data_IF_406414965682
#
_entry.id   IF_406414965682
#
_cell.length_a   1.000
_cell.length_b   1.000
_cell.length_c   1.000
_cell.angle_alpha   90.00
_cell.angle_beta   90.00
_cell.angle_gamma   90.00
#
_symmetry.space_group_name_H-M   'P 1'
#
loop_
_entity.id
_entity.type
_entity.pdbx_description
1 polymer ?
#
# COMPACT_ATOMS: atom_id res chain seq x y z
N UNK A 1 -20.83 24.40 43.26
CA UNK A 1 -20.93 22.93 42.50
C UNK A 1 -19.44 23.10 42.40
N UNK A 2 -18.57 22.11 42.71
CA UNK A 2 -17.05 22.31 42.69
C UNK A 2 -16.63 20.97 41.32
N UNK A 3 -16.15 21.39 40.31
CA UNK A 3 -15.74 20.46 39.23
C UNK A 3 -14.86 19.23 39.68
N UNK A 4 -15.35 18.00 39.34
CA UNK A 4 -14.36 16.63 39.69
C UNK A 4 -13.10 16.74 39.41
N UNK A 5 -12.47 17.70 37.97
CA UNK A 5 -11.23 18.39 38.06
C UNK A 5 -10.81 19.44 37.36
N UNK A 6 -9.80 20.13 37.63
CA UNK A 6 -9.72 21.36 37.48
C UNK A 6 -9.18 21.68 36.18
N UNK A 7 -8.35 20.57 35.95
CA UNK A 7 -8.25 20.48 33.82
C UNK A 7 -8.08 19.44 33.30
N UNK A 8 -7.74 19.35 32.10
CA UNK A 8 -7.17 18.16 31.08
C UNK A 8 -5.89 17.87 31.40
N UNK A 9 -5.06 18.42 31.96
CA UNK A 9 -3.49 17.73 32.55
C UNK A 9 -3.89 17.37 33.44
N UNK A 10 -4.94 17.44 34.67
CA UNK A 10 -5.34 16.55 36.28
C UNK A 10 -6.05 15.58 35.40
N UNK A 11 -6.41 15.01 34.16
CA UNK A 11 -7.41 13.98 34.06
C UNK A 11 -6.20 13.28 33.36
N UNK A 12 -4.85 13.73 32.63
CA UNK A 12 -4.16 12.56 32.19
C UNK A 12 -2.97 12.29 33.05
N UNK A 13 -3.06 13.28 34.30
CA UNK A 13 -2.07 13.16 35.36
C UNK A 13 -2.59 12.71 36.59
N UNK A 14 -3.68 11.78 36.95
CA UNK A 14 -4.40 11.02 37.69
C UNK A 14 -3.57 10.08 38.08
N UNK A 15 -2.97 10.83 39.30
CA UNK A 15 -1.76 9.92 39.34
C UNK A 15 -1.97 8.08 39.82
N UNK A 16 -0.83 7.62 38.87
CA UNK A 16 -0.85 6.58 38.66
C UNK A 16 -1.77 5.69 37.54
N UNK A 17 -2.70 5.99 37.60
CA UNK A 17 -3.75 5.43 36.41
C UNK A 17 -3.68 5.53 35.02
N UNK A 18 -3.11 6.73 34.57
CA UNK A 18 -3.15 7.50 33.17
C UNK A 18 -2.29 6.59 32.44
N UNK A 19 -1.01 5.94 33.34
CA UNK A 19 -0.18 5.10 32.64
C UNK A 19 -0.79 4.17 32.16
N UNK A 20 -1.50 3.55 32.54
CA UNK A 20 -2.14 2.03 32.40
C UNK A 20 -3.13 2.25 31.22
N UNK A 21 -3.79 3.43 31.24
CA UNK A 21 -4.82 3.88 29.85
C UNK A 21 -4.28 4.32 28.69
N UNK A 22 -2.97 4.86 28.84
CA UNK A 22 -2.36 5.42 28.01
C UNK A 22 -1.84 4.11 26.73
N UNK A 23 -0.88 3.18 28.14
CA UNK A 23 -0.45 1.88 27.66
C UNK A 23 -1.92 1.39 26.48
N UNK A 24 -2.74 1.03 27.58
CA UNK A 24 -4.06 0.46 26.59
C UNK A 24 -4.24 0.76 25.37
N UNK A 25 -4.48 2.45 25.10
CA UNK A 25 -4.79 3.20 23.72
C UNK A 25 -3.90 2.82 23.06
N UNK A 26 -2.14 2.91 23.68
CA UNK A 26 -0.94 2.60 22.24
C UNK A 26 -1.25 1.37 21.79
N UNK A 27 -1.56 -0.11 22.96
CA UNK A 27 -2.05 -1.29 22.51
C UNK A 27 -2.74 -1.31 21.30
N UNK A 28 -3.87 -1.00 21.84
CA UNK A 28 -5.20 -0.98 20.38
C UNK A 28 -4.82 -0.06 19.10
N UNK A 29 -4.25 1.33 19.59
CA UNK A 29 -3.93 1.71 17.92
C UNK A 29 -3.11 0.93 17.68
N UNK A 30 -1.66 0.34 18.36
CA UNK A 30 -0.85 -0.55 17.61
C UNK A 30 -1.51 -1.65 16.83
N UNK A 31 -2.74 -2.25 17.56
CA UNK A 31 -3.72 -3.45 16.85
C UNK A 31 -4.01 -3.08 15.73
N UNK A 32 -4.82 -1.85 15.62
CA UNK A 32 -5.43 -1.50 14.57
C UNK A 32 -4.38 -1.10 13.26
N UNK A 33 -3.67 -0.25 13.90
CA UNK A 33 -1.92 -0.15 12.79
C UNK A 33 -1.72 -1.60 12.02
N UNK A 34 -1.58 -1.85 13.04
CA UNK A 34 -0.73 -3.38 12.32
C UNK A 34 -1.86 -4.14 11.24
N UNK A 35 -3.03 -4.20 11.74
CA UNK A 35 -4.12 -4.56 10.57
C UNK A 35 -4.52 -3.74 9.46
N UNK A 36 -4.42 -2.32 9.90
CA UNK A 36 -4.34 -1.83 8.72
C UNK A 36 -3.32 -1.75 7.61
N UNK A 37 -2.62 -1.65 8.11
CA UNK A 37 -0.67 -2.15 7.81
C UNK A 37 -0.53 -3.08 6.55
N UNK A 38 -1.02 -3.98 7.55
CA UNK A 38 -1.34 -5.54 6.80
C UNK A 38 -1.93 -5.69 5.45
N UNK A 39 -2.84 -5.26 5.79
CA UNK A 39 -4.03 -4.91 4.74
C UNK A 39 -3.85 -3.85 3.17
N UNK A 40 -3.09 -2.88 3.84
CA UNK A 40 -1.93 -2.29 3.18
C UNK A 40 -1.55 -2.41 2.21
N UNK A 41 -0.18 -3.35 2.70
CA UNK A 41 0.82 -4.04 2.20
C UNK A 41 0.55 -5.20 1.29
N UNK A 42 -0.64 -6.07 1.88
CA UNK A 42 -1.44 -6.81 0.87
C UNK A 42 -1.79 -5.89 -0.51
N UNK A 43 -2.65 -5.15 -0.27
CA UNK A 43 -3.46 -4.03 -1.43
C UNK A 43 -1.80 -3.72 -2.29
N UNK A 44 -0.89 -3.20 -1.72
CA UNK A 44 0.18 -2.84 -3.01
C UNK A 44 0.91 -4.32 -2.95
N UNK A 45 1.29 -5.24 -2.87
CA UNK A 45 1.91 -6.72 -2.99
C UNK A 45 0.70 -6.81 -4.79
N UNK A 46 -0.16 -7.15 -4.30
CA UNK A 46 -1.21 -6.76 -5.76
C UNK A 46 -0.75 -6.23 -6.43
N UNK A 47 -1.03 -4.79 -6.50
CA UNK A 47 -0.71 -3.66 -7.07
C UNK A 47 0.92 -3.77 -7.74
N UNK A 48 1.46 -4.29 -6.74
CA UNK A 48 3.13 -4.34 -7.53
C UNK A 48 3.40 -5.59 -8.41
N UNK A 49 2.41 -6.78 -7.96
CA UNK A 49 2.40 -8.02 -8.95
C UNK A 49 1.92 -7.80 -10.03
N UNK A 50 0.87 -6.54 -10.43
CA UNK A 50 0.23 -6.60 -11.58
C UNK A 50 1.41 -5.37 -12.40
N UNK A 51 2.16 -4.13 -11.95
CA UNK A 51 2.92 -3.72 -12.38
C UNK A 51 4.23 -4.16 -13.32
N UNK A 52 4.78 -5.57 -12.88
CA UNK A 52 5.53 -6.38 -13.08
C UNK A 52 4.62 -7.14 -14.43
N UNK A 53 3.66 -7.67 -14.41
CA UNK A 53 3.32 -7.97 -15.26
C UNK A 53 2.80 -6.89 -16.53
N UNK A 54 2.40 -5.55 -16.18
CA UNK A 54 2.49 -4.63 -17.46
C UNK A 54 4.01 -4.77 -18.27
N UNK A 55 4.73 -4.21 -17.18
CA UNK A 55 6.46 -4.05 -18.01
C UNK A 55 6.65 -5.42 -18.81
N UNK A 56 6.31 -6.58 -18.76
CA UNK A 56 6.50 -7.59 -19.65
C UNK A 56 5.51 -7.52 -20.77
N UNK A 57 4.42 -7.25 -20.57
CA UNK A 57 3.22 -7.38 -21.63
C UNK A 57 3.72 -6.00 -23.24
N UNK A 58 4.07 -4.77 -22.45
CA UNK A 58 4.49 -3.72 -23.30
C UNK A 58 5.59 -3.96 -24.04
N UNK A 59 6.68 -4.53 -23.06
CA UNK A 59 7.54 -5.19 -24.39
C UNK A 59 7.57 -6.26 -25.28
N UNK A 60 6.63 -7.13 -24.83
CA UNK A 60 5.84 -7.96 -25.90
C UNK A 60 5.06 -7.55 -27.31
N UNK A 61 4.54 -6.69 -26.59
CA UNK A 61 3.55 -5.97 -27.79
C UNK A 61 4.54 -5.10 -28.65
N UNK A 62 5.46 -4.15 -28.21
CA UNK A 62 6.15 -3.46 -29.42
C UNK A 62 7.58 -4.31 -29.88
N UNK A 63 7.54 -5.74 -29.72
CA UNK A 63 8.19 -6.52 -30.58
C UNK A 63 6.82 -7.12 -31.48
N UNK A 64 5.85 -7.26 -31.54
CA UNK A 64 4.42 -7.53 -32.39
C UNK A 64 4.74 -7.26 -33.05
N UNK A 65 4.95 -5.47 -33.34
CA UNK A 65 4.36 -4.56 -34.12
C UNK A 65 5.62 -4.16 -35.03
N UNK A 66 6.67 -4.98 -34.84
CA UNK A 66 7.47 -4.65 -35.89
C UNK A 66 8.53 -5.82 -37.10
N UNK A 67 7.76 -7.05 -36.94
CA UNK A 67 7.77 -8.01 -38.28
C UNK A 67 7.05 -9.20 -37.90
N UNK A 68 6.14 -9.62 -39.02
CA UNK A 68 5.99 -10.03 -40.32
C UNK A 68 5.90 -10.02 -41.52
N UNK A 69 5.42 -8.01 -41.65
CA UNK A 69 4.84 -8.21 -43.40
C UNK A 69 5.96 -7.08 -44.19
N UNK A 70 6.70 -7.03 -43.15
CA UNK A 70 8.47 -6.61 -43.82
C UNK A 70 9.04 -7.83 -44.78
N UNK A 71 9.03 -9.21 -44.30
CA UNK A 71 9.83 -9.87 -44.90
C UNK A 71 8.68 -10.44 -46.13
N UNK A 72 7.24 -11.17 -46.27
CA UNK A 72 6.85 -11.20 -47.49
C UNK A 72 7.68 -10.12 -48.77
N UNK A 73 7.54 -8.75 -48.20
CA UNK A 73 7.38 -7.59 -49.30
C UNK A 73 9.22 -7.62 -50.17
N UNK A 74 9.59 -8.17 -49.13
CA UNK A 74 11.50 -8.51 -50.14
C UNK A 74 11.41 -10.07 -50.49
N UNK A 75 10.55 -10.86 -50.69
CA UNK A 75 10.83 -12.23 -51.27
C UNK A 75 9.93 -11.80 -52.19
N UNK A 76 8.76 -10.91 -52.71
CA UNK A 76 8.11 -11.17 -53.91
C UNK A 76 8.77 -10.08 -55.13
N UNK A 77 9.54 -9.06 -54.55
CA UNK A 77 10.40 -7.90 -55.60
C UNK A 77 11.13 -8.57 -56.24
N UNK A 78 12.35 -10.39 -55.74
CA UNK A 78 13.08 -11.07 -56.42
C UNK A 78 12.83 -12.11 -57.18
N UNK A 79 12.01 -11.86 -57.92
CA UNK A 79 10.80 -13.17 -58.64
C UNK A 79 10.52 -12.10 -60.01
#
# INVERSE_FOLDING_TARGET
>A
MSPAFPSWAAFFAMGGYAFYVWLSVAVTLLSLAGLLLHTRLQRRRLIAAVQRREARDVRIRASKSVTPAAAASAQENSL
#
